data_IF_000141346271
#
_entry.id   IF_000141346271
#
_cell.length_a   1.000
_cell.length_b   1.000
_cell.length_c   1.000
_cell.angle_alpha   90.00
_cell.angle_beta   90.00
_cell.angle_gamma   90.00
#
_symmetry.space_group_name_H-M   'P 1'
#
loop_
_entity.id
_entity.type
_entity.pdbx_description
1 polymer ?
#
# COMPACT_ATOMS: atom_id res chain seq x y z
N UNK A 1 -20.97 -29.64 6.38
CA UNK A 1 -20.86 -28.03 6.77
C UNK A 1 -20.14 -27.30 6.65
N UNK A 2 -20.54 -26.14 6.32
CA UNK A 2 -19.39 -25.37 5.82
C UNK A 2 -20.00 -23.88 7.36
N UNK A 3 -19.93 -24.66 8.16
CA UNK A 3 -19.84 -23.74 9.85
C UNK A 3 -18.63 -22.86 9.81
N UNK A 4 -18.55 -22.21 9.84
CA UNK A 4 -17.32 -20.94 9.87
C UNK A 4 -16.68 -20.12 8.87
N UNK A 5 -17.33 -20.56 7.75
CA UNK A 5 -16.27 -19.25 6.80
C UNK A 5 -17.13 -18.01 6.54
N UNK A 6 -16.04 -17.34 7.83
CA UNK A 6 -16.12 -15.56 7.78
C UNK A 6 -16.32 -14.91 6.71
N UNK A 7 -17.86 -14.49 5.98
CA UNK A 7 -18.28 -13.73 5.16
C UNK A 7 -17.20 -12.76 5.42
N UNK A 8 -16.48 -12.75 4.07
CA UNK A 8 -15.52 -11.11 3.58
C UNK A 8 -16.16 -9.89 3.42
N UNK A 9 -15.86 -8.88 4.00
CA UNK A 9 -16.57 -8.21 3.73
C UNK A 9 -15.70 -7.19 2.89
N UNK A 10 -16.38 -6.79 1.60
CA UNK A 10 -15.68 -6.04 0.58
C UNK A 10 -16.44 -5.15 0.14
N UNK A 11 -15.86 -3.80 -0.88
CA UNK A 11 -16.69 -2.95 -1.47
C UNK A 11 -16.27 -2.41 -2.63
N UNK A 12 -16.88 -2.57 -3.58
CA UNK A 12 -15.74 -2.16 -5.26
C UNK A 12 -16.19 -1.12 -5.24
N UNK A 13 -14.79 -0.24 -5.65
CA UNK A 13 -14.70 1.36 -5.69
C UNK A 13 -14.14 1.71 -7.04
N UNK A 14 -14.49 2.47 -7.82
CA UNK A 14 -13.32 2.96 -8.53
C UNK A 14 -12.62 3.98 -8.09
N UNK A 15 -11.01 4.30 -7.81
CA UNK A 15 -10.30 4.84 -7.53
C UNK A 15 -9.37 5.67 -8.52
N UNK A 16 -9.80 7.28 -8.49
CA UNK A 16 -9.26 8.00 -9.73
C UNK A 16 -7.81 7.72 -9.77
N UNK A 17 -7.24 8.47 -10.91
CA UNK A 17 -5.77 8.32 -11.11
C UNK A 17 -4.91 9.19 -9.79
N UNK A 18 -3.78 8.79 -9.02
CA UNK A 18 -2.76 9.21 -7.86
C UNK A 18 -1.83 9.52 -8.48
N UNK A 19 -1.23 10.11 -8.09
CA UNK A 19 0.35 10.42 -7.83
C UNK A 19 1.22 10.49 -6.37
N UNK A 20 1.93 9.22 -6.16
CA UNK A 20 2.84 8.82 -5.00
C UNK A 20 3.65 9.42 -5.51
N UNK A 21 4.45 9.66 -4.35
CA UNK A 21 6.23 9.70 -4.17
C UNK A 21 6.62 8.89 -2.76
N UNK A 22 7.53 7.51 -3.63
CA UNK A 22 8.22 6.93 -2.37
C UNK A 22 9.21 6.21 -3.05
N UNK A 23 9.64 4.94 -2.14
CA UNK A 23 11.05 4.40 -2.90
C UNK A 23 10.36 2.90 -2.58
N UNK A 24 11.22 2.10 -3.14
CA UNK A 24 10.93 0.92 -3.31
C UNK A 24 11.87 0.16 -2.33
N UNK A 25 11.58 -1.45 -2.32
CA UNK A 25 12.81 -2.52 -2.48
C UNK A 25 12.07 -3.80 -3.10
N UNK A 26 12.84 -4.33 -3.36
CA UNK A 26 12.57 -5.66 -4.08
C UNK A 26 12.56 -7.00 -3.02
N UNK A 27 11.14 -7.23 -3.32
CA UNK A 27 10.52 -8.21 -1.97
C UNK A 27 10.67 -10.09 -3.06
N UNK A 28 11.41 -10.73 -2.21
CA UNK A 28 11.12 -12.54 -2.42
C UNK A 28 9.90 -13.42 -2.23
N UNK A 29 9.24 -14.12 -2.94
CA UNK A 29 8.30 -14.98 -2.98
C UNK A 29 6.90 -14.17 -3.31
N UNK A 30 5.85 -14.71 -2.34
CA UNK A 30 4.76 -14.52 -3.33
C UNK A 30 3.86 -13.08 -2.10
N UNK A 31 3.14 -12.29 -2.20
CA UNK A 31 2.59 -11.20 -1.04
C UNK A 31 1.51 -12.24 -0.08
N UNK A 32 1.66 -13.20 0.16
CA UNK A 32 0.57 -14.29 0.63
C UNK A 32 1.77 -14.91 1.66
N UNK A 33 2.94 -15.26 1.31
CA UNK A 33 3.71 -15.90 2.29
C UNK A 33 4.12 -15.22 3.37
N UNK A 34 4.76 -15.88 4.31
CA UNK A 34 5.15 -15.70 5.80
C UNK A 34 6.17 -14.72 5.83
N UNK A 35 7.08 -14.93 4.31
CA UNK A 35 8.49 -14.15 4.18
C UNK A 35 8.23 -13.06 4.20
N UNK A 36 7.34 -12.42 3.93
CA UNK A 36 6.86 -10.98 3.22
C UNK A 36 6.69 -10.58 4.77
N UNK A 37 6.15 -10.83 5.62
CA UNK A 37 6.36 -10.15 7.34
C UNK A 37 7.22 -9.69 7.69
N UNK A 38 8.72 -10.35 7.48
CA UNK A 38 9.91 -10.15 7.78
C UNK A 38 10.44 -9.16 6.98
N UNK A 39 10.33 -9.29 5.57
CA UNK A 39 10.92 -8.32 4.43
C UNK A 39 9.92 -6.92 4.56
N UNK A 40 8.76 -6.83 4.93
CA UNK A 40 7.86 -5.61 5.55
C UNK A 40 8.75 -4.82 6.88
N UNK A 41 8.60 -5.71 7.50
CA UNK A 41 8.90 -5.02 9.01
C UNK A 41 10.34 -4.51 8.61
N UNK A 42 11.53 -5.54 8.31
CA UNK A 42 12.73 -4.73 7.98
C UNK A 42 13.09 -3.82 7.15
N UNK A 43 12.16 -4.00 6.60
CA UNK A 43 12.51 -2.69 5.08
C UNK A 43 11.64 -1.18 5.84
N UNK A 44 10.53 -1.44 6.83
CA UNK A 44 10.01 -0.43 7.51
C UNK A 44 10.95 0.01 9.02
N UNK A 45 11.28 -0.91 9.15
CA UNK A 45 12.28 -0.25 10.34
C UNK A 45 13.71 0.07 9.65
N UNK A 46 14.28 -0.47 8.64
CA UNK A 46 15.68 0.21 8.07
C UNK A 46 15.40 1.57 7.32
N UNK A 47 14.62 2.06 7.26
CA UNK A 47 14.04 2.99 6.38
C UNK A 47 13.25 4.36 7.00
N UNK A 48 13.91 4.74 8.20
CA UNK A 48 12.79 5.63 8.82
C UNK A 48 12.94 6.93 8.79
N UNK A 49 14.47 7.31 8.05
CA UNK A 49 14.59 8.86 7.55
C UNK A 49 13.83 9.21 6.28
N UNK A 50 13.58 7.64 5.46
CA UNK A 50 12.86 7.87 4.22
C UNK A 50 11.41 8.09 4.47
N UNK A 51 10.77 7.76 5.42
CA UNK A 51 9.21 7.87 5.90
C UNK A 51 9.53 9.34 6.51
N UNK A 52 10.36 9.42 7.04
CA UNK A 52 10.08 10.90 7.78
C UNK A 52 10.08 12.02 7.12
N UNK A 53 10.81 12.03 5.65
CA UNK A 53 10.79 13.00 4.74
C UNK A 53 9.77 12.70 3.87
N UNK A 54 9.29 11.53 3.40
CA UNK A 54 8.20 11.28 2.96
C UNK A 54 6.72 12.11 3.69
N UNK A 55 6.55 11.87 5.14
CA UNK A 55 6.02 12.48 5.79
C UNK A 55 5.55 13.69 5.97
N UNK A 56 6.76 14.43 5.93
CA UNK A 56 6.55 16.03 5.62
C UNK A 56 6.50 16.43 4.25
N UNK A 57 6.28 15.50 2.90
CA UNK A 57 5.98 16.15 1.83
C UNK A 57 4.70 15.31 1.57
N UNK A 58 3.78 14.94 2.35
CA UNK A 58 2.53 14.18 2.30
C UNK A 58 1.76 15.18 2.05
N UNK A 59 0.63 15.10 1.17
CA UNK A 59 -1.13 15.45 1.47
C UNK A 59 -1.41 15.41 2.54
N UNK A 60 -1.61 13.97 2.71
CA UNK A 60 -2.21 12.86 3.77
C UNK A 60 -1.16 12.23 4.72
N UNK A 61 -0.72 13.64 5.94
CA UNK A 61 0.27 13.02 6.79
C UNK A 61 -0.42 12.09 7.77
N UNK A 62 -1.48 11.32 7.52
CA UNK A 62 -1.74 10.24 8.01
C UNK A 62 -1.53 8.43 7.80
N UNK A 63 -1.42 9.02 6.48
CA UNK A 63 -1.47 7.93 5.52
C UNK A 63 -0.46 7.64 4.97
N UNK A 64 0.14 6.28 4.73
CA UNK A 64 0.82 5.34 3.78
C UNK A 64 0.23 4.75 2.94
N UNK A 65 0.74 4.90 1.75
CA UNK A 65 0.26 4.06 0.70
C UNK A 65 1.80 3.18 0.01
N UNK A 66 1.19 1.81 0.44
CA UNK A 66 1.88 0.70 0.13
C UNK A 66 1.52 0.50 -1.19
N UNK A 67 2.39 -0.25 -1.95
CA UNK A 67 2.28 -0.34 -3.66
C UNK A 67 2.86 -1.44 -3.82
N UNK A 68 2.18 -2.66 -4.05
CA UNK A 68 3.23 -4.23 -4.52
C UNK A 68 2.59 -4.17 -6.36
N UNK A 69 3.51 -3.80 -6.91
CA UNK A 69 4.12 -3.93 -7.99
C UNK A 69 3.85 -5.66 -8.86
N UNK A 70 3.75 -5.96 -9.82
CA UNK A 70 3.31 -6.97 -10.74
C UNK A 70 4.51 -8.26 -9.79
N UNK A 71 3.73 -9.24 -9.91
CA UNK A 71 4.43 -10.59 -9.38
C UNK A 71 4.61 -11.32 -10.39
N UNK A 72 5.51 -11.74 -10.35
CA UNK A 72 6.04 -13.21 -11.73
C UNK A 72 6.96 -13.68 -9.83
N UNK A 73 7.68 -14.82 -10.75
CA UNK A 73 8.33 -15.95 -10.26
C UNK A 73 10.25 -15.12 -9.55
N UNK A 74 10.31 -13.98 -10.12
CA UNK A 74 11.53 -13.13 -8.71
C UNK A 74 11.40 -12.54 -8.06
N UNK A 75 9.55 -12.52 -7.64
CA UNK A 75 9.29 -11.98 -6.21
C UNK A 75 8.81 -10.92 -7.05
N UNK A 76 8.56 -9.43 -5.99
CA UNK A 76 7.86 -8.42 -6.24
C UNK A 76 7.96 -7.10 -5.34
N UNK A 77 7.96 -6.20 -6.68
CA UNK A 77 8.26 -4.69 -5.53
C UNK A 77 7.85 -3.88 -4.82
N UNK A 78 7.96 -3.97 -3.71
CA UNK A 78 7.07 -2.79 -2.53
C UNK A 78 7.88 -1.46 -2.35
N UNK A 79 6.97 -1.04 -2.57
CA UNK A 79 6.75 1.11 -2.07
C UNK A 79 6.14 1.00 -0.72
N UNK A 80 6.74 1.80 -0.33
CA UNK A 80 6.34 2.85 0.97
C UNK A 80 6.24 3.90 0.51
N UNK A 81 5.23 4.74 0.02
CA UNK A 81 4.85 6.05 -0.64
C UNK A 81 3.46 6.52 0.28
N UNK A 82 3.83 8.15 -0.42
CA UNK A 82 2.43 9.22 0.21
C UNK A 82 1.94 9.59 -1.07
N UNK A 83 0.76 10.37 -0.83
CA UNK A 83 0.21 11.34 -1.81
C UNK A 83 0.87 12.24 -1.23
N UNK A 84 1.59 13.17 -2.86
CA UNK A 84 2.12 13.89 -3.25
C UNK A 84 1.27 15.20 -4.14
N UNK A 85 1.35 16.36 -3.75
CA UNK A 85 0.74 17.64 -4.85
C UNK A 85 2.01 17.24 -5.59
N UNK A 86 1.17 17.85 -7.43
CA UNK A 86 2.12 18.16 -8.35
C UNK A 86 3.06 19.16 -8.22
N UNK A 87 2.36 20.01 -7.28
CA UNK A 87 3.24 21.46 -7.42
C UNK A 87 4.34 21.30 -6.37
N UNK A 88 4.30 20.61 -5.45
CA UNK A 88 5.27 20.05 -4.35
C UNK A 88 6.51 19.41 -5.22
N UNK A 89 6.23 18.29 -5.72
CA UNK A 89 6.65 17.41 -6.61
C UNK A 89 7.93 18.61 -7.12
N UNK A 90 7.40 19.50 -8.23
CA UNK A 90 7.37 20.20 -9.33
C UNK A 90 8.69 21.20 -8.28
N UNK A 91 8.72 21.71 -6.89
CA UNK A 91 8.98 22.31 -6.22
C UNK A 91 10.35 21.28 -5.84
N UNK A 92 10.32 20.18 -5.59
CA UNK A 92 11.47 19.26 -4.76
C UNK A 92 12.58 19.16 -6.09
N UNK A 93 12.03 19.02 -7.48
CA UNK A 93 12.81 19.19 -8.79
C UNK A 93 14.10 19.90 -9.03
N UNK A 94 13.46 21.46 -7.97
CA UNK A 94 14.19 22.95 -8.51
C UNK A 94 14.51 22.72 -7.00
N UNK A 95 15.70 21.89 -7.22
CA UNK A 95 16.64 21.84 -6.34
C UNK A 95 17.33 22.82 -5.99
N UNK A 96 17.62 24.41 -6.99
CA UNK A 96 18.45 25.51 -6.81
C UNK A 96 18.80 25.93 -5.71
N UNK A 97 18.18 26.34 -4.72
CA UNK A 97 17.90 26.80 -3.44
C UNK A 97 18.77 26.31 -2.93
N UNK A 98 18.50 25.06 -2.46
CA UNK A 98 19.21 23.97 -1.36
C UNK A 98 20.22 23.23 -2.30
N UNK A 99 20.95 22.97 -3.07
CA UNK A 99 21.89 22.08 -3.96
C UNK A 99 21.84 20.85 -3.24
N UNK A 100 20.20 20.11 -3.11
CA UNK A 100 20.46 18.95 -2.43
C UNK A 100 19.61 18.00 -3.38
N UNK A 101 19.73 17.10 -4.32
CA UNK A 101 18.37 16.45 -4.70
C UNK A 101 17.99 15.65 -3.99
N UNK A 102 16.49 16.05 -3.49
CA UNK A 102 16.24 15.13 -2.39
C UNK A 102 15.63 13.57 -3.08
N UNK A 103 15.40 13.69 -4.44
CA UNK A 103 14.48 12.75 -5.06
C UNK A 103 16.21 12.07 -5.33
N UNK A 104 17.26 11.96 -5.51
CA UNK A 104 18.33 10.95 -5.55
C UNK A 104 18.75 10.16 -4.43
N UNK A 105 18.99 11.00 -3.25
CA UNK A 105 19.58 11.57 -2.24
C UNK A 105 18.84 10.23 -1.51
N UNK A 106 17.34 10.39 -1.05
CA UNK A 106 16.32 9.02 -0.70
C UNK A 106 15.57 8.42 -1.41
N UNK A 107 16.22 8.05 -2.61
CA UNK A 107 15.82 7.02 -3.76
C UNK A 107 14.49 7.04 -4.36
N UNK A 108 14.07 7.97 -3.84
CA UNK A 108 12.20 8.86 -4.33
C UNK A 108 11.92 8.73 -5.48
N UNK A 109 11.13 8.16 -5.78
CA UNK A 109 10.33 7.89 -7.23
C UNK A 109 8.86 8.33 -7.10
N UNK A 110 8.64 9.04 -8.52
CA UNK A 110 7.33 8.88 -8.42
C UNK A 110 6.23 8.39 -9.32
N UNK A 111 5.57 7.76 -8.84
CA UNK A 111 4.16 6.66 -9.39
C UNK A 111 2.99 7.08 -9.27
N UNK A 112 2.81 7.03 -10.60
CA UNK A 112 1.46 7.44 -10.76
C UNK A 112 0.84 6.14 -10.87
N UNK A 113 -0.50 5.69 -10.36
CA UNK A 113 -1.71 4.62 -10.33
C UNK A 113 -2.79 5.43 -11.04
N UNK A 114 -2.84 4.81 -12.24
CA UNK A 114 -3.54 5.10 -12.70
C UNK A 114 -5.86 4.78 -12.75
N UNK A 115 -6.51 5.23 -12.79
CA UNK A 115 -7.82 5.80 -12.61
C UNK A 115 -8.25 3.51 -12.77
N UNK A 116 -8.57 3.09 -11.42
CA UNK A 116 -8.91 1.60 -11.64
C UNK A 116 -10.15 1.35 -10.52
N UNK A 117 -10.66 0.05 -10.60
CA UNK A 117 -11.81 -0.47 -10.00
C UNK A 117 -11.44 -0.97 -9.12
N UNK A 118 -11.48 -1.45 -7.55
CA UNK A 118 -10.54 -2.58 -6.99
C UNK A 118 -11.77 -2.77 -6.04
N UNK A 119 -11.45 -4.13 -5.66
CA UNK A 119 -12.25 -4.90 -4.21
C UNK A 119 -11.58 -4.22 -3.27
N UNK A 120 -12.06 -3.64 -2.00
CA UNK A 120 -11.58 -2.43 -1.01
C UNK A 120 -11.59 -3.64 0.08
N UNK A 121 -10.72 -4.12 0.61
CA UNK A 121 -11.10 -4.69 1.99
C UNK A 121 -10.55 -3.81 3.12
N UNK A 122 -10.90 -3.96 4.23
CA UNK A 122 -10.76 -3.13 5.67
C UNK A 122 -10.52 -3.98 6.95
N UNK A 123 -9.57 -3.50 7.66
CA UNK A 123 -9.68 -4.33 8.94
C UNK A 123 -10.59 -3.08 9.69
N UNK A 124 -10.86 -3.50 10.62
CA UNK A 124 -11.48 -3.26 12.15
C UNK A 124 -10.47 -1.70 12.81
N UNK A 125 -11.66 -0.96 13.05
CA UNK A 125 -10.75 0.12 13.95
C UNK A 125 -9.86 -0.14 15.04
N UNK A 126 -8.63 -0.08 15.32
CA UNK A 126 -8.17 -1.13 16.56
C UNK A 126 -6.57 0.14 16.74
N UNK A 127 -6.05 -0.40 17.59
CA UNK A 127 -4.65 0.01 18.29
C UNK A 127 -3.58 -0.31 17.44
N UNK A 128 -3.94 -2.06 17.03
CA UNK A 128 -2.78 -2.64 16.17
C UNK A 128 -3.50 -3.75 14.90
N UNK A 129 -3.66 -3.33 13.68
CA UNK A 129 -4.54 -3.61 12.83
C UNK A 129 -3.96 -4.94 12.00
N UNK A 130 -2.27 -5.01 12.40
CA UNK A 130 -1.83 -5.51 11.36
C UNK A 130 -1.71 -7.15 11.48
N UNK A 131 -1.83 -7.47 12.54
CA UNK A 131 -2.26 -8.99 12.66
C UNK A 131 -3.69 -9.26 11.61
N UNK A 132 -5.13 -8.77 11.70
CA UNK A 132 -5.92 -8.68 11.04
C UNK A 132 -5.77 -8.16 9.47
N UNK A 133 -4.84 -7.41 9.31
CA UNK A 133 -4.48 -7.22 7.95
C UNK A 133 -3.71 -8.43 6.64
N UNK A 134 -2.90 -9.10 7.96
CA UNK A 134 -2.19 -10.14 7.39
C UNK A 134 -3.36 -11.45 7.15
N UNK A 135 -4.12 -11.80 8.12
CA UNK A 135 -5.51 -13.01 8.08
C UNK A 135 -6.19 -12.74 7.37
N UNK A 136 -6.90 -10.84 7.00
CA UNK A 136 -7.50 -10.70 5.45
C UNK A 136 -6.25 -11.02 3.94
N UNK A 137 -5.28 -10.76 4.17
CA UNK A 137 -4.47 -11.04 2.77
C UNK A 137 -4.75 -13.01 2.66
N UNK A 138 -4.35 -13.41 3.70
CA UNK A 138 -4.05 -14.85 3.80
C UNK A 138 -5.57 -15.59 3.27
N UNK A 139 -6.98 -14.77 3.50
CA UNK A 139 -8.16 -15.08 2.93
C UNK A 139 -8.62 -14.76 1.66
N UNK A 140 -8.28 -13.55 1.25
CA UNK A 140 -8.38 -13.13 -0.11
C UNK A 140 -7.38 -14.07 -0.78
N UNK A 141 -6.46 -15.00 -0.82
CA UNK A 141 -5.79 -15.56 -1.43
C UNK A 141 -6.37 -16.95 -1.34
N UNK A 142 -7.18 -17.62 -0.56
CA UNK A 142 -7.66 -19.11 -0.51
C UNK A 142 -9.07 -18.61 -0.94
N UNK A 143 -9.68 -17.64 -1.00
CA UNK A 143 -11.01 -17.52 -1.25
C UNK A 143 -11.67 -16.33 -2.31
N UNK A 144 -10.61 -15.55 -2.63
CA UNK A 144 -10.98 -14.78 -3.65
C UNK A 144 -11.11 -15.15 -4.95
N UNK A 145 -9.88 -16.26 -5.41
CA UNK A 145 -10.09 -16.80 -6.68
C UNK A 145 -11.28 -17.81 -6.79
N UNK A 146 -12.42 -18.09 -6.79
CA UNK A 146 -13.43 -18.37 -6.59
C UNK A 146 -14.70 -17.56 -7.06
N UNK A 147 -14.38 -16.08 -6.82
CA UNK A 147 -15.58 -15.21 -6.90
C UNK A 147 -15.78 -15.45 -8.20
N UNK A 148 -17.57 -15.62 -8.84
CA UNK A 148 -18.00 -15.74 -9.46
C UNK A 148 -17.95 -14.33 -10.55
N UNK A 149 -18.28 -13.37 -9.88
CA UNK A 149 -18.46 -11.99 -10.77
C UNK A 149 -17.35 -11.13 -11.48
N UNK A 150 -16.46 -11.58 -10.20
CA UNK A 150 -15.65 -10.38 -10.84
C UNK A 150 -13.97 -11.78 -10.70
N UNK A 151 -12.81 -11.22 -11.08
CA UNK A 151 -11.57 -11.49 -11.49
C UNK A 151 -9.99 -10.40 -10.86
N UNK A 152 -9.33 -11.45 -10.37
CA UNK A 152 -8.03 -10.27 -10.31
C UNK A 152 -7.37 -10.00 -11.49
N UNK A 153 -6.89 -9.04 -11.41
CA UNK A 153 -6.24 -8.40 -12.39
C UNK A 153 -4.56 -8.59 -12.15
N UNK A 154 -3.55 -8.67 -13.16
CA UNK A 154 -2.45 -8.76 -12.78
C UNK A 154 -1.68 -6.87 -12.92
N UNK A 155 -2.12 -6.27 -11.83
CA UNK A 155 -1.96 -4.63 -11.91
C UNK A 155 -1.41 -4.64 -10.39
N UNK A 156 -0.38 -3.39 -10.03
CA UNK A 156 -0.63 -3.17 -8.89
C UNK A 156 -1.96 -3.36 -7.61
N UNK A 157 -1.45 -3.44 -6.30
CA UNK A 157 -2.25 -3.79 -5.40
C UNK A 157 -1.69 -2.65 -4.53
N UNK A 158 -2.80 -2.38 -3.53
CA UNK A 158 -1.93 -1.41 -2.47
C UNK A 158 -2.49 -2.09 -1.09
N UNK A 159 -1.32 -1.51 -0.18
CA UNK A 159 -2.37 -1.57 1.11
C UNK A 159 -1.88 -0.26 1.77
N UNK A 160 -3.20 0.32 2.09
CA UNK A 160 -2.79 1.71 2.71
C UNK A 160 -3.39 1.90 3.91
N UNK A 161 -2.43 2.57 4.63
CA UNK A 161 -2.13 2.28 6.27
C UNK A 161 -2.67 3.58 6.82
N UNK A 162 -3.86 3.61 7.55
CA UNK A 162 -4.56 4.93 8.24
C UNK A 162 -3.82 4.90 9.64
N UNK A 163 -2.97 6.00 9.90
CA UNK A 163 -2.40 5.91 11.37
C UNK A 163 -3.12 6.30 12.60
N UNK A 164 -3.85 7.19 12.32
CA UNK A 164 -5.32 7.88 13.16
C UNK A 164 -4.64 9.02 13.42
N UNK A 165 -5.46 9.83 14.46
CA UNK A 165 -4.89 10.84 14.56
C UNK A 165 -3.86 10.87 15.80
N UNK A 166 -2.91 11.93 16.76
CA UNK A 166 -1.61 11.47 17.21
C UNK A 166 -2.67 11.64 18.42
N UNK A 167 -2.54 10.90 19.16
CA UNK A 167 -3.18 10.31 20.81
C UNK A 167 -4.11 9.50 20.78
N UNK A 168 -4.67 9.12 19.57
CA UNK A 168 -6.09 8.64 19.38
C UNK A 168 -5.55 7.06 19.02
N UNK A 169 -5.19 6.34 19.31
CA UNK A 169 -4.20 4.85 18.77
C UNK A 169 -5.46 3.68 18.76
N UNK A 170 -6.25 4.21 18.89
CA UNK A 170 -7.97 2.80 18.92
C UNK A 170 -8.21 3.46 17.05
N UNK A 171 -7.93 4.22 16.03
CA UNK A 171 -8.43 4.29 15.20
C UNK A 171 -7.68 3.86 14.08
N UNK A 172 -6.33 2.94 14.03
CA UNK A 172 -5.86 2.84 13.11
C UNK A 172 -6.11 1.77 12.26
N UNK A 173 -6.18 2.03 10.83
CA UNK A 173 -7.07 0.42 10.10
C UNK A 173 -6.12 0.71 8.51
N UNK A 174 -6.43 -0.44 8.17
CA UNK A 174 -5.61 -1.04 7.16
C UNK A 174 -6.36 -1.30 5.87
N UNK A 175 -6.54 -0.48 4.71
CA UNK A 175 -7.33 -1.16 3.23
C UNK A 175 -6.19 -1.85 2.58
N UNK A 176 -6.83 -2.84 2.21
CA UNK A 176 -6.35 -3.72 0.88
C UNK A 176 -7.09 -3.19 -0.67
N UNK A 177 -6.31 -3.07 -1.40
CA UNK A 177 -6.82 -2.75 -2.79
C UNK A 177 -6.50 -3.86 -3.87
N UNK A 178 -7.30 -4.76 -3.83
CA UNK A 178 -7.26 -5.38 -5.17
C UNK A 178 -7.91 -5.17 -6.45
N UNK A 179 -7.21 -5.10 -7.11
CA UNK A 179 -7.21 -4.51 -8.80
C UNK A 179 -8.53 -5.86 -9.48
N UNK A 180 -9.35 -5.72 -10.03
CA UNK A 180 -10.23 -5.94 -10.33
C UNK A 180 -10.95 -5.96 -11.88
N UNK A 181 -11.26 -7.10 -12.56
CA UNK A 181 -12.45 -6.79 -13.29
C UNK A 181 -13.22 -7.91 -13.60
N UNK A 182 -14.55 -7.55 -14.15
CA UNK A 182 -15.88 -8.40 -14.24
C UNK A 182 -15.43 -9.56 -15.05
N UNK A 183 -15.92 -10.72 -14.84
CA UNK A 183 -15.35 -12.19 -15.17
C UNK A 183 -16.53 -11.61 -16.69
#
# INVERSE_FOLDING_TARGET
SLEGGTIMHYRIETKPQMTLLGYKRHFEGMPYDELRYKQEENFFVSTRAQQWMLKGLANDKLSEYCVLTHMDDNGYDFYISVTADKYELDNLYNSDVTGIDFMEKFRFEKIVIPERTYAVFETEKQKMPILEYFDIRKQIAAEWLSNEEYQMINAPELAVYHWGIVGGYTDRTIEIWIPIERK
#
